data_IF_000999985289
#
_entry.id   IF_000999985289
#
_cell.length_a   1.000
_cell.length_b   1.000
_cell.length_c   1.000
_cell.angle_alpha   90.00
_cell.angle_beta   90.00
_cell.angle_gamma   90.00
#
_symmetry.space_group_name_H-M   'P 1'
#
loop_
_entity.id
_entity.type
_entity.pdbx_description
1 polymer ?
#
# COMPACT_ATOMS: atom_id res chain seq x y z
N UNK A 1 -41.86 -19.51 10.65
CA UNK A 1 -40.49 -19.50 11.04
C UNK A 1 -39.65 -20.48 10.32
N UNK A 2 -38.65 -20.19 9.63
CA UNK A 2 -37.74 -20.37 8.67
C UNK A 2 -36.78 -21.19 9.49
N UNK A 3 -36.21 -22.58 9.22
CA UNK A 3 -35.85 -23.58 9.40
C UNK A 3 -33.79 -23.59 8.23
N UNK A 4 -33.02 -23.88 8.83
CA UNK A 4 -31.87 -24.27 7.78
C UNK A 4 -32.27 -26.03 7.79
N UNK A 5 -32.33 -26.19 6.60
CA UNK A 5 -32.86 -28.16 6.29
C UNK A 5 -31.02 -28.02 5.34
N UNK A 6 -30.43 -29.13 6.03
CA UNK A 6 -29.13 -29.51 5.22
C UNK A 6 -30.25 -31.05 4.42
N UNK A 7 -29.45 -31.05 2.94
CA UNK A 7 -29.74 -32.37 2.60
C UNK A 7 -28.50 -33.33 2.32
N UNK A 8 -28.11 -34.39 2.59
CA UNK A 8 -27.24 -35.19 2.27
C UNK A 8 -27.69 -36.29 1.01
N UNK A 9 -26.91 -36.42 -0.22
CA UNK A 9 -27.37 -37.30 -1.07
C UNK A 9 -26.18 -39.03 -0.53
N UNK A 10 -27.43 -39.86 -0.49
CA UNK A 10 -26.83 -41.31 -0.69
C UNK A 10 -26.67 -41.91 -2.06
N UNK A 11 -26.04 -43.51 -1.93
CA UNK A 11 -25.94 -43.95 -3.08
C UNK A 11 -27.21 -43.84 -4.04
N UNK A 12 -28.22 -44.19 -3.23
CA UNK A 12 -29.81 -44.27 -4.57
C UNK A 12 -31.17 -43.72 -3.60
N UNK A 13 -30.55 -42.47 -2.60
CA UNK A 13 -31.46 -41.88 -1.79
C UNK A 13 -31.29 -39.78 -1.49
N UNK A 14 -31.85 -39.39 -1.27
CA UNK A 14 -31.55 -38.20 -0.22
C UNK A 14 -32.51 -38.49 0.93
N UNK A 15 -31.33 -37.61 2.15
CA UNK A 15 -31.64 -37.72 3.40
C UNK A 15 -31.95 -36.44 3.83
N UNK A 16 -32.46 -35.38 4.86
CA UNK A 16 -32.08 -34.19 5.34
C UNK A 16 -32.59 -34.34 6.69
N UNK A 17 -32.07 -33.43 7.40
CA UNK A 17 -32.76 -33.59 8.65
C UNK A 17 -32.72 -31.54 8.86
N UNK A 18 -32.98 -31.32 9.99
CA UNK A 18 -33.10 -30.23 10.89
C UNK A 18 -32.23 -29.70 11.78
N UNK A 19 -31.14 -29.51 12.29
CA UNK A 19 -29.95 -29.22 13.26
C UNK A 19 -30.38 -28.63 14.24
N UNK A 20 -31.67 -27.37 14.26
CA UNK A 20 -32.03 -26.31 15.28
C UNK A 20 -33.49 -27.50 15.74
N UNK A 21 -33.76 -28.31 14.72
CA UNK A 21 -35.08 -29.44 15.53
C UNK A 21 -34.57 -31.01 15.71
N UNK A 22 -33.86 -31.01 16.72
CA UNK A 22 -33.14 -32.55 17.21
C UNK A 22 -34.45 -33.90 16.51
N UNK A 23 -34.02 -34.57 16.13
CA UNK A 23 -34.94 -35.66 15.74
C UNK A 23 -35.81 -35.24 14.67
N UNK A 24 -36.08 -33.90 13.68
CA UNK A 24 -36.81 -34.17 12.35
C UNK A 24 -35.78 -34.85 11.25
N UNK A 25 -35.94 -36.00 10.85
CA UNK A 25 -35.56 -36.19 9.77
C UNK A 25 -35.92 -36.85 8.73
N UNK A 26 -35.78 -36.99 7.41
CA UNK A 26 -36.74 -37.45 6.80
C UNK A 26 -35.86 -38.23 5.26
N UNK A 27 -35.86 -39.03 4.96
CA UNK A 27 -35.65 -39.73 3.39
C UNK A 27 -36.53 -39.85 2.63
N UNK A 28 -35.99 -39.64 0.88
CA UNK A 28 -36.54 -39.89 -0.28
C UNK A 28 -35.78 -40.08 -0.89
N UNK A 29 -36.32 -40.74 -2.33
CA UNK A 29 -35.66 -41.03 -3.41
C UNK A 29 -35.09 -39.74 -4.35
N UNK A 30 -35.89 -38.53 -4.28
CA UNK A 30 -35.61 -37.76 -5.04
C UNK A 30 -35.26 -36.54 -4.09
N UNK A 31 -34.10 -35.50 -4.78
CA UNK A 31 -33.88 -34.19 -4.30
C UNK A 31 -35.52 -33.68 -3.80
N UNK A 32 -35.96 -33.55 -5.00
CA UNK A 32 -37.59 -32.70 -4.50
C UNK A 32 -38.99 -33.40 -3.93
N UNK A 33 -38.39 -34.92 -3.63
CA UNK A 33 -39.71 -35.62 -2.64
C UNK A 33 -38.58 -35.88 -1.33
N UNK A 34 -37.69 -35.43 -0.96
CA UNK A 34 -36.94 -35.20 0.53
C UNK A 34 -37.44 -33.64 0.39
N UNK A 35 -37.48 -32.53 -0.14
CA UNK A 35 -37.53 -31.47 0.12
C UNK A 35 -39.34 -31.46 0.64
N UNK A 36 -40.33 -31.71 -0.02
CA UNK A 36 -41.44 -31.62 0.38
C UNK A 36 -41.87 -32.85 1.75
N UNK A 37 -41.05 -33.88 1.99
CA UNK A 37 -40.86 -34.72 3.16
C UNK A 37 -40.58 -34.35 4.17
N UNK A 38 -39.57 -33.33 4.29
CA UNK A 38 -38.87 -32.70 5.54
C UNK A 38 -39.69 -31.60 5.67
N UNK A 39 -40.17 -30.59 4.46
CA UNK A 39 -41.20 -29.50 5.28
C UNK A 39 -42.22 -30.43 5.78
N UNK A 40 -42.92 -31.26 5.61
CA UNK A 40 -44.17 -31.74 6.29
C UNK A 40 -43.38 -32.49 7.78
N UNK A 41 -42.80 -32.69 7.57
CA UNK A 41 -41.52 -33.58 9.22
C UNK A 41 -41.99 -32.11 10.05
N UNK A 42 -41.00 -31.06 9.32
CA UNK A 42 -40.85 -30.16 10.32
C UNK A 42 -41.91 -29.49 10.80
N UNK A 43 -43.18 -29.06 10.16
CA UNK A 43 -44.57 -29.25 10.90
C UNK A 43 -45.25 -29.94 11.60
N UNK A 44 -45.25 -31.25 11.39
CA UNK A 44 -45.48 -31.99 12.35
C UNK A 44 -44.56 -32.11 13.85
N UNK A 45 -43.31 -31.99 13.41
CA UNK A 45 -42.33 -32.25 14.56
C UNK A 45 -42.73 -30.68 15.69
N UNK A 46 -42.81 -29.51 14.78
CA UNK A 46 -43.51 -27.97 15.55
C UNK A 46 -44.70 -28.27 16.60
N UNK A 47 -45.75 -28.93 15.65
CA UNK A 47 -47.41 -29.36 16.27
C UNK A 47 -47.02 -30.40 17.71
N UNK A 48 -46.19 -31.69 17.28
CA UNK A 48 -45.84 -32.09 18.78
C UNK A 48 -45.29 -31.96 19.61
N UNK A 49 -44.19 -30.64 19.62
CA UNK A 49 -43.35 -30.14 20.76
C UNK A 49 -44.42 -29.11 21.47
N UNK A 50 -45.68 -28.34 20.58
CA UNK A 50 -46.91 -27.33 21.12
C UNK A 50 -47.94 -28.39 21.84
N UNK A 51 -48.10 -29.39 21.69
CA UNK A 51 -48.89 -30.31 21.76
C UNK A 51 -48.72 -30.84 23.54
N UNK A 52 -47.18 -31.27 23.25
CA UNK A 52 -46.32 -31.75 24.84
C UNK A 52 -46.05 -30.53 25.60
N UNK A 53 -46.40 -29.19 25.25
CA UNK A 53 -46.18 -28.35 25.97
C UNK A 53 -44.50 -27.99 26.15
N UNK A 54 -43.61 -28.10 25.41
CA UNK A 54 -42.49 -27.52 24.84
C UNK A 54 -42.00 -26.58 24.39
N UNK A 55 -41.23 -26.38 24.91
CA UNK A 55 -40.42 -24.91 23.44
C UNK A 55 -40.00 -25.53 22.38
N UNK A 56 -40.50 -24.48 21.59
CA UNK A 56 -40.27 -24.56 20.34
C UNK A 56 -38.26 -24.06 20.13
N UNK A 57 -37.97 -25.03 19.50
CA UNK A 57 -36.24 -24.16 19.47
C UNK A 57 -36.16 -23.02 18.28
N UNK A 58 -35.76 -21.86 18.63
CA UNK A 58 -35.73 -20.79 18.08
C UNK A 58 -34.58 -21.03 16.46
N UNK A 59 -35.50 -20.66 15.30
CA UNK A 59 -34.48 -21.20 14.16
C UNK A 59 -32.80 -20.57 14.12
N UNK A 60 -31.86 -20.92 13.97
CA UNK A 60 -30.03 -20.04 14.09
C UNK A 60 -29.86 -20.52 12.80
N UNK A 61 -29.65 -19.03 12.08
CA UNK A 61 -28.67 -18.96 10.75
C UNK A 61 -27.19 -19.56 11.16
N UNK A 62 -26.88 -20.01 11.98
CA UNK A 62 -25.51 -20.87 12.46
C UNK A 62 -25.62 -22.04 11.85
N UNK A 63 -25.05 -22.80 10.94
CA UNK A 63 -24.74 -24.39 11.19
C UNK A 63 -24.20 -24.73 12.10
N UNK A 64 -24.34 -25.16 13.42
CA UNK A 64 -23.51 -25.44 14.19
C UNK A 64 -22.93 -26.92 13.52
N UNK A 65 -21.78 -26.58 13.22
CA UNK A 65 -20.56 -27.77 12.97
C UNK A 65 -19.49 -27.36 14.51
N UNK A 66 -19.96 -27.97 15.73
CA UNK A 66 -19.33 -28.05 16.79
C UNK A 66 -18.32 -29.14 16.81
N UNK A 67 -17.64 -28.86 15.84
CA UNK A 67 -16.13 -29.89 16.18
C UNK A 67 -15.26 -29.85 17.59
N UNK A 68 -16.47 -31.22 18.31
CA UNK A 68 -15.95 -30.62 20.00
C UNK A 68 -14.52 -31.45 19.46
N UNK A 69 -13.34 -30.91 19.13
CA UNK A 69 -12.33 -31.39 19.27
C UNK A 69 -11.68 -31.12 20.34
N UNK A 70 -11.19 -32.18 21.36
CA UNK A 70 -10.46 -31.89 22.73
C UNK A 70 -9.14 -31.66 22.30
N UNK A 71 -8.84 -29.98 22.78
CA UNK A 71 -7.70 -29.11 23.21
C UNK A 71 -7.34 -28.61 21.46
N UNK A 72 -8.05 -28.20 20.63
CA UNK A 72 -8.43 -27.33 19.35
C UNK A 72 -8.34 -26.09 19.75
N UNK A 73 -9.05 -25.52 21.00
CA UNK A 73 -9.58 -24.20 21.35
C UNK A 73 -10.87 -23.52 20.02
N UNK A 74 -11.37 -24.50 19.49
CA UNK A 74 -11.90 -23.91 18.45
C UNK A 74 -13.76 -23.62 18.99
N UNK A 75 -13.94 -22.33 19.07
CA UNK A 75 -15.12 -22.01 19.27
C UNK A 75 -16.36 -21.80 18.56
N UNK A 76 -15.69 -21.21 17.33
CA UNK A 76 -16.78 -21.62 16.52
C UNK A 76 -15.87 -21.81 14.99
N UNK A 77 -16.51 -22.43 14.02
CA UNK A 77 -16.24 -22.30 12.20
C UNK A 77 -16.35 -21.67 11.74
N UNK A 78 -15.90 -20.63 11.03
CA UNK A 78 -16.37 -19.41 10.08
C UNK A 78 -17.01 -20.34 8.81
N UNK A 79 -15.53 -20.86 8.23
CA UNK A 79 -16.33 -21.17 6.89
C UNK A 79 -15.31 -22.47 6.52
N UNK A 80 -15.55 -23.44 5.94
CA UNK A 80 -15.36 -24.01 5.25
C UNK A 80 -14.47 -24.49 3.41
N UNK A 81 -13.75 -24.90 3.33
CA UNK A 81 -13.31 -24.76 1.89
C UNK A 81 -13.39 -26.33 1.08
N UNK A 82 -12.90 -27.18 1.37
CA UNK A 82 -12.90 -28.33 0.57
C UNK A 82 -13.89 -29.58 1.01
N UNK A 83 -14.56 -30.36 0.41
CA UNK A 83 -15.50 -31.21 1.12
C UNK A 83 -15.89 -32.49 -0.20
N UNK A 84 -14.87 -33.57 0.65
CA UNK A 84 -15.70 -35.12 0.34
C UNK A 84 -15.28 -35.93 1.94
N UNK A 85 -16.25 -36.17 2.86
CA UNK A 85 -15.94 -36.62 4.03
C UNK A 85 -14.74 -35.88 4.74
N UNK A 86 -15.46 -35.46 5.65
CA UNK A 86 -14.68 -34.18 6.58
C UNK A 86 -13.64 -32.95 6.00
N UNK A 87 -13.79 -31.62 6.35
CA UNK A 87 -13.33 -30.32 5.97
C UNK A 87 -11.61 -31.00 6.39
N UNK A 88 -11.23 -31.10 5.00
CA UNK A 88 -9.23 -31.04 5.07
C UNK A 88 -9.13 -29.36 5.03
N UNK A 89 -9.41 -28.27 4.85
CA UNK A 89 -9.25 -26.80 5.29
C UNK A 89 -10.58 -26.32 5.84
N UNK A 90 -10.22 -25.43 6.71
CA UNK A 90 -11.42 -24.50 7.15
C UNK A 90 -10.61 -23.68 7.80
N UNK A 91 -11.34 -22.29 8.07
CA UNK A 91 -11.68 -21.07 9.03
C UNK A 91 -12.00 -21.65 10.34
N UNK A 92 -11.53 -21.01 11.43
CA UNK A 92 -12.70 -21.02 13.00
C UNK A 92 -11.78 -19.69 13.85
N UNK A 93 -12.49 -19.48 14.58
CA UNK A 93 -12.90 -18.40 15.93
C UNK A 93 -12.41 -19.59 17.09
N UNK A 94 -11.27 -18.64 18.32
CA UNK A 94 -11.11 -19.22 19.53
C UNK A 94 -12.11 -18.52 20.10
N UNK A 95 -12.47 -18.96 21.39
CA UNK A 95 -13.64 -18.02 22.37
C UNK A 95 -13.06 -16.62 22.84
N UNK A 96 -11.66 -16.18 22.26
CA UNK A 96 -11.00 -14.56 22.52
C UNK A 96 -11.89 -13.84 20.88
N UNK A 97 -12.18 -14.49 20.21
CA UNK A 97 -12.32 -14.19 18.73
C UNK A 97 -11.39 -14.33 17.62
N UNK A 98 -10.20 -14.92 18.36
CA UNK A 98 -8.78 -14.94 17.31
C UNK A 98 -8.94 -15.18 15.54
N UNK A 99 -8.85 -15.30 14.83
CA UNK A 99 -9.18 -16.39 13.22
C UNK A 99 -7.66 -17.21 13.16
N UNK A 100 -8.19 -18.25 12.71
CA UNK A 100 -7.19 -19.36 12.60
C UNK A 100 -7.84 -20.22 10.94
N UNK A 101 -6.66 -20.33 10.13
CA UNK A 101 -6.80 -21.36 9.44
C UNK A 101 -6.52 -22.64 9.99
N UNK A 102 -7.36 -23.60 9.71
CA UNK A 102 -6.75 -25.22 10.22
C UNK A 102 -6.86 -26.15 8.91
N UNK A 103 -5.73 -27.18 8.83
CA UNK A 103 -6.03 -28.49 8.07
C UNK A 103 -6.10 -29.63 8.60
N UNK A 104 -6.05 -30.38 8.31
CA UNK A 104 -6.44 -31.82 8.41
C UNK A 104 -5.95 -32.92 7.63
N UNK A 105 -4.95 -34.02 8.25
CA UNK A 105 -4.34 -35.13 7.77
C UNK A 105 -5.04 -36.20 8.65
N UNK A 106 -4.88 -37.31 7.70
CA UNK A 106 -4.77 -38.47 8.42
C UNK A 106 -4.49 -39.37 8.28
N UNK A 107 -3.94 -40.31 8.76
CA UNK A 107 -3.33 -41.56 8.71
C UNK A 107 -3.95 -42.93 10.11
N UNK A 108 -3.03 -44.10 9.29
CA UNK A 108 -4.07 -45.14 9.73
C UNK A 108 -4.15 -45.36 11.77
N UNK A 109 -3.25 -44.31 12.04
CA UNK A 109 -3.15 -44.60 13.43
C UNK A 109 -3.28 -43.31 14.38
N UNK A 110 -3.52 -42.29 13.85
CA UNK A 110 -3.96 -40.82 13.69
C UNK A 110 -4.47 -40.06 13.25
N UNK A 111 -4.98 -38.89 13.38
CA UNK A 111 -5.90 -37.46 12.82
C UNK A 111 -4.99 -36.61 13.31
N UNK A 112 -4.19 -35.62 12.50
CA UNK A 112 -3.27 -34.71 12.68
C UNK A 112 -3.42 -33.23 12.22
N UNK A 113 -4.25 -32.75 13.25
CA UNK A 113 -4.49 -31.02 12.93
C UNK A 113 -3.30 -30.16 12.71
N UNK A 114 -3.15 -28.93 11.61
CA UNK A 114 -2.03 -28.47 11.67
C UNK A 114 -3.11 -26.73 11.88
N UNK A 115 -2.66 -25.77 12.64
CA UNK A 115 -3.78 -24.98 13.09
C UNK A 115 -2.54 -23.33 13.02
N UNK A 116 -2.70 -22.19 11.76
CA UNK A 116 -1.87 -21.37 12.14
C UNK A 116 -2.88 -20.16 12.39
N UNK A 117 -2.55 -19.09 13.20
CA UNK A 117 -3.07 -17.59 13.57
C UNK A 117 -3.27 -16.79 11.99
N UNK A 118 -4.19 -16.58 11.52
CA UNK A 118 -4.03 -15.38 10.86
C UNK A 118 -5.42 -14.15 11.03
N UNK A 119 -4.56 -13.01 10.82
CA UNK A 119 -5.28 -11.63 10.61
C UNK A 119 -6.43 -11.49 9.77
N UNK A 120 -7.75 -10.73 10.04
CA UNK A 120 -8.99 -10.55 9.40
C UNK A 120 -8.71 -10.09 7.79
N UNK A 121 -7.17 -9.75 7.67
CA UNK A 121 -6.91 -9.01 6.62
C UNK A 121 -6.31 -10.18 5.40
N UNK A 122 -5.70 -11.31 6.14
CA UNK A 122 -5.44 -12.67 5.50
C UNK A 122 -6.00 -13.56 5.20
N UNK A 123 -6.83 -13.67 5.90
CA UNK A 123 -8.01 -14.33 5.75
C UNK A 123 -9.02 -14.13 5.00
N UNK A 124 -9.29 -12.76 4.81
CA UNK A 124 -9.68 -11.98 3.52
C UNK A 124 -8.98 -12.21 1.90
N UNK A 125 -7.32 -12.41 2.19
CA UNK A 125 -6.48 -12.75 0.64
C UNK A 125 -6.94 -14.17 0.66
N UNK A 126 -6.80 -14.73 1.52
CA UNK A 126 -6.65 -16.14 1.50
C UNK A 126 -8.36 -16.62 0.58
N UNK A 127 -8.99 -16.14 1.10
CA UNK A 127 -10.69 -16.35 0.92
C UNK A 127 -10.69 -15.73 -1.07
N UNK A 128 -10.36 -14.54 -0.85
CA UNK A 128 -9.97 -13.62 -2.76
C UNK A 128 -9.34 -14.77 -3.73
N UNK A 129 -8.60 -15.48 -3.19
CA UNK A 129 -7.52 -16.14 -3.96
C UNK A 129 -6.05 -15.48 -4.27
N UNK A 130 -6.00 -14.37 -3.46
CA UNK A 130 -4.90 -13.41 -3.32
C UNK A 130 -3.31 -14.38 -2.95
N UNK A 131 -3.41 -14.87 -1.49
CA UNK A 131 -2.65 -15.80 -0.71
C UNK A 131 -3.49 -17.11 -1.52
N UNK A 132 -2.34 -18.63 -2.14
CA UNK A 132 -2.62 -19.68 -2.38
C UNK A 132 -2.74 -20.04 -0.73
N UNK A 133 -3.58 -21.14 -1.10
CA UNK A 133 -3.87 -22.05 0.26
C UNK A 133 -2.43 -22.59 1.25
N UNK A 134 -1.48 -22.89 0.14
CA UNK A 134 -0.23 -23.70 1.05
C UNK A 134 0.71 -22.35 1.69
N UNK A 135 0.88 -21.29 0.98
CA UNK A 135 1.77 -19.89 0.99
C UNK A 135 0.95 -19.43 2.59
N UNK A 136 -0.47 -19.70 3.02
CA UNK A 136 -0.98 -19.57 4.14
C UNK A 136 -0.43 -20.33 5.28
N UNK A 137 0.12 -21.81 5.22
CA UNK A 137 0.75 -22.10 6.10
C UNK A 137 2.15 -21.89 6.56
N UNK A 138 2.99 -22.57 5.33
CA UNK A 138 4.32 -21.92 4.84
C UNK A 138 4.66 -20.53 5.39
N UNK A 139 4.16 -19.59 5.12
CA UNK A 139 4.51 -17.93 5.15
C UNK A 139 3.61 -17.44 6.46
N UNK A 140 3.76 -17.93 7.49
CA UNK A 140 2.53 -17.74 8.96
C UNK A 140 2.75 -16.49 9.44
N UNK A 141 2.12 -15.86 9.32
CA UNK A 141 1.92 -14.65 10.10
C UNK A 141 3.26 -13.91 11.82
N UNK A 142 2.95 -15.09 12.69
CA UNK A 142 3.39 -15.39 14.06
C UNK A 142 4.96 -16.28 13.75
N UNK A 143 5.13 -16.95 12.55
CA UNK A 143 6.49 -17.12 12.23
C UNK A 143 5.71 -18.65 13.24
N UNK A 144 5.11 -19.22 12.94
CA UNK A 144 4.56 -20.80 13.85
C UNK A 144 3.29 -21.08 13.38
N UNK A 145 3.61 -22.35 14.15
CA UNK A 145 1.83 -23.06 13.59
C UNK A 145 1.71 -24.48 15.17
N UNK A 146 0.60 -24.78 14.95
CA UNK A 146 0.29 -25.44 16.35
C UNK A 146 -0.35 -26.73 15.27
N UNK A 147 0.58 -28.02 15.84
CA UNK A 147 0.49 -29.03 15.72
C UNK A 147 -0.30 -29.98 16.49
N UNK A 148 -1.39 -30.41 16.42
CA UNK A 148 -2.27 -31.32 17.61
C UNK A 148 -2.71 -32.96 16.90
N UNK A 149 -1.81 -34.24 18.05
CA UNK A 149 -2.22 -35.45 17.03
C UNK A 149 -2.89 -35.84 17.78
N UNK A 150 -3.86 -36.54 17.15
CA UNK A 150 -5.23 -37.36 17.99
C UNK A 150 -5.34 -38.62 17.55
N UNK A 151 -4.98 -39.46 18.75
CA UNK A 151 -4.96 -41.04 18.20
C UNK A 151 -5.87 -41.16 18.25
N UNK A 152 -6.48 -42.76 17.17
CA UNK A 152 -8.17 -43.46 17.03
C UNK A 152 -8.29 -44.08 17.83
N UNK A 153 -7.64 -44.55 18.46
CA UNK A 153 -7.25 -45.28 20.06
C UNK A 153 -8.65 -44.82 21.15
N UNK A 154 -7.24 -43.58 21.12
CA UNK A 154 -7.55 -42.78 22.80
C UNK A 154 -7.91 -41.19 22.34
N UNK A 155 -8.92 -40.40 21.93
CA UNK A 155 -8.79 -38.99 21.61
C UNK A 155 -8.54 -38.20 22.64
N UNK A 156 -8.20 -38.45 24.00
CA UNK A 156 -7.96 -37.82 25.11
C UNK A 156 -6.63 -37.89 25.38
N UNK A 157 -5.51 -38.87 24.54
CA UNK A 157 -4.24 -38.51 24.44
C UNK A 157 -3.75 -37.49 23.43
N UNK A 158 -4.36 -36.91 23.38
CA UNK A 158 -3.90 -35.66 22.30
C UNK A 158 -2.77 -34.92 22.46
N UNK A 159 -1.62 -34.79 21.52
CA UNK A 159 -0.33 -33.93 22.03
C UNK A 159 -0.49 -32.76 21.09
N UNK A 160 -0.27 -31.72 22.11
CA UNK A 160 -0.28 -30.00 21.11
C UNK A 160 1.53 -29.99 20.76
N UNK A 161 1.92 -29.64 20.11
CA UNK A 161 3.30 -29.44 19.69
C UNK A 161 3.00 -27.96 18.45
N UNK A 162 4.06 -27.37 18.78
CA UNK A 162 4.77 -25.73 17.92
C UNK A 162 5.71 -26.25 17.18
N UNK A 163 5.53 -26.39 16.44
CA UNK A 163 6.56 -26.73 14.85
C UNK A 163 6.50 -25.41 14.29
N UNK A 164 7.39 -24.61 13.48
CA UNK A 164 8.08 -23.83 12.61
C UNK A 164 7.38 -24.23 11.07
N UNK A 165 7.34 -23.14 10.31
CA UNK A 165 6.82 -23.77 8.89
C UNK A 165 8.20 -24.28 7.93
N UNK A 166 9.00 -24.19 8.18
CA UNK A 166 10.16 -25.16 7.87
C UNK A 166 9.81 -26.44 8.32
N UNK A 167 9.08 -26.82 9.26
CA UNK A 167 8.91 -28.49 9.97
C UNK A 167 7.52 -28.89 9.21
N UNK A 168 6.54 -28.32 8.62
CA UNK A 168 5.48 -28.80 8.10
C UNK A 168 5.64 -29.72 7.32
N UNK A 169 4.92 -31.07 7.81
CA UNK A 169 4.76 -32.33 6.75
C UNK A 169 4.06 -32.18 5.77
N UNK A 170 5.07 -32.75 3.79
CA UNK A 170 4.47 -32.03 3.30
C UNK A 170 2.98 -32.60 2.70
N UNK A 171 2.47 -33.77 3.34
CA UNK A 171 1.64 -34.60 2.97
C UNK A 171 -0.09 -33.56 3.90
N UNK A 172 0.45 -32.30 5.05
CA UNK A 172 -0.35 -31.99 5.39
C UNK A 172 -0.59 -30.42 4.93
N UNK A 173 0.49 -30.73 3.85
CA UNK A 173 -0.18 -28.90 3.08
C UNK A 173 -0.50 -29.11 1.76
N UNK A 174 -1.35 -27.84 1.67
CA UNK A 174 -2.65 -28.18 0.57
C UNK A 174 -1.54 -28.09 -1.02
N UNK A 175 -2.63 -28.40 -2.01
CA UNK A 175 -1.39 -28.47 -3.43
C UNK A 175 -1.15 -27.08 -3.57
N UNK A 176 0.43 -27.31 -4.39
CA UNK A 176 0.88 -25.81 -5.01
C UNK A 176 0.34 -25.41 -5.81
N UNK A 177 0.15 -23.96 -5.67
CA UNK A 177 -0.75 -23.01 -6.09
C UNK A 177 -2.53 -23.21 -6.26
N UNK A 178 -2.86 -24.22 -5.43
CA UNK A 178 -4.28 -24.28 -4.93
C UNK A 178 -4.93 -22.27 -4.65
N UNK A 179 -5.78 -21.98 -5.23
CA UNK A 179 -6.69 -20.70 -4.57
C UNK A 179 -7.96 -20.55 -4.31
N UNK A 180 -8.39 -20.13 -3.57
CA UNK A 180 -9.54 -19.95 -3.07
C UNK A 180 -10.59 -18.53 -4.24
N UNK A 181 -11.23 -18.62 -4.79
CA UNK A 181 -12.53 -17.61 -5.10
C UNK A 181 -13.68 -16.65 -4.68
N UNK A 182 -13.80 -16.83 -3.66
CA UNK A 182 -14.70 -16.26 -2.43
C UNK A 182 -14.85 -14.77 -3.10
N UNK A 183 -15.90 -14.48 -2.42
CA UNK A 183 -16.16 -13.07 -2.69
C UNK A 183 -15.69 -12.83 -0.92
N UNK A 184 -15.30 -11.35 -1.38
CA UNK A 184 -14.98 -10.48 0.31
C UNK A 184 -15.10 -9.27 0.32
N UNK A 185 -15.57 -8.79 1.87
CA UNK A 185 -15.40 -7.23 2.16
C UNK A 185 -14.27 -6.77 1.62
N UNK A 186 -13.96 -5.65 0.90
CA UNK A 186 -12.81 -4.94 0.45
C UNK A 186 -13.38 -3.21 1.12
N UNK A 187 -12.69 -2.57 1.49
CA UNK A 187 -12.96 -0.87 1.91
C UNK A 187 -13.98 -0.84 0.61
N UNK A 188 -15.03 0.51 0.97
CA UNK A 188 -15.92 0.59 0.04
C UNK A 188 -15.22 0.97 -1.38
N UNK A 189 -15.92 0.92 -2.53
CA UNK A 189 -16.06 1.48 -3.46
C UNK A 189 -15.87 2.89 -3.68
N UNK A 190 -14.61 3.70 -4.21
CA UNK A 190 -14.37 5.03 -4.19
C UNK A 190 -16.11 5.72 -5.00
N UNK A 191 -16.11 6.88 -5.38
CA UNK A 191 -16.62 7.62 -5.55
C UNK A 191 -16.69 7.64 -7.31
N UNK A 192 -17.26 8.12 -8.25
CA UNK A 192 -16.47 8.47 -9.65
C UNK A 192 -15.73 9.58 -9.69
N UNK A 193 -14.69 9.53 -10.10
CA UNK A 193 -13.75 10.56 -10.30
C UNK A 193 -14.12 11.85 -11.40
N UNK A 194 -14.97 11.04 -12.44
CA UNK A 194 -15.87 12.57 -13.42
C UNK A 194 -17.23 12.76 -12.66
N UNK A 195 -17.53 12.04 -11.67
CA UNK A 195 -18.81 12.86 -10.98
C UNK A 195 -18.26 13.94 -9.76
N UNK A 196 -17.01 13.24 -9.43
CA UNK A 196 -16.63 14.67 -8.46
C UNK A 196 -15.72 15.52 -8.70
N UNK A 197 -15.20 15.42 -10.19
CA UNK A 197 -14.45 16.28 -10.70
C UNK A 197 -15.70 17.35 -11.29
N UNK A 198 -16.82 17.08 -11.65
CA UNK A 198 -17.51 17.79 -12.23
C UNK A 198 -18.56 18.55 -11.12
N UNK A 199 -19.21 17.69 -9.85
CA UNK A 199 -19.89 17.62 -9.21
C UNK A 199 -18.85 18.87 -7.96
N UNK A 200 -17.68 19.09 -7.89
CA UNK A 200 -16.87 19.62 -6.77
C UNK A 200 -16.42 21.01 -7.63
N UNK A 201 -15.88 20.89 -8.71
CA UNK A 201 -15.64 21.32 -9.75
C UNK A 201 -14.00 21.57 -9.52
N UNK A 202 -13.24 20.05 -9.01
CA UNK A 202 -11.78 20.32 -8.62
C UNK A 202 -11.20 19.39 -9.36
N UNK A 203 -9.68 19.51 -9.73
CA UNK A 203 -8.78 18.60 -9.98
C UNK A 203 -8.86 17.28 -9.06
N UNK A 204 -9.17 16.24 -10.24
CA UNK A 204 -9.34 14.86 -8.79
C UNK A 204 -8.24 13.98 -9.40
N UNK A 205 -7.29 13.22 -8.51
CA UNK A 205 -5.98 12.68 -8.61
C UNK A 205 -6.09 11.05 -8.10
N UNK A 206 -5.84 9.85 -8.81
CA UNK A 206 -5.87 8.86 -7.75
C UNK A 206 -4.34 8.26 -7.95
N UNK A 207 -3.96 8.09 -6.87
CA UNK A 207 -2.99 7.25 -6.54
C UNK A 207 -2.76 6.33 -6.18
N UNK A 208 -2.23 5.21 -6.85
CA UNK A 208 -2.41 3.30 -5.98
C UNK A 208 -0.98 2.81 -6.36
N UNK A 209 -0.03 3.84 -5.18
CA UNK A 209 1.24 2.73 -4.62
C UNK A 209 0.47 1.36 -3.91
N UNK A 210 1.29 0.46 -4.74
CA UNK A 210 1.44 -0.85 -4.46
C UNK A 210 2.67 -1.23 -3.39
N UNK A 211 1.64 -1.21 -2.24
CA UNK A 211 2.80 -1.54 -1.25
C UNK A 211 3.67 -3.06 -1.01
N UNK A 212 4.55 -2.98 -0.69
CA UNK A 212 5.54 -4.62 -0.67
C UNK A 212 4.99 -5.64 0.37
N UNK A 213 4.62 -6.48 0.85
CA UNK A 213 4.55 -7.22 1.52
C UNK A 213 3.45 -6.97 2.75
N UNK A 214 2.74 -5.62 2.47
CA UNK A 214 1.41 -5.38 3.24
C UNK A 214 0.22 -5.86 2.60
N UNK A 215 -1.24 -5.53 3.62
CA UNK A 215 -2.42 -5.79 2.88
C UNK A 215 -3.01 -4.71 1.61
N UNK A 216 -3.52 -5.04 0.99
CA UNK A 216 -4.29 -4.23 0.45
C UNK A 216 -5.14 -2.95 0.38
N UNK A 217 -5.24 -2.95 2.10
CA UNK A 217 -6.31 -2.33 2.23
C UNK A 217 -5.13 -1.35 3.33
N UNK A 218 -4.22 -1.23 3.69
CA UNK A 218 -2.88 -1.30 4.86
C UNK A 218 -1.79 -0.18 4.03
N UNK A 219 -1.24 0.86 4.35
CA UNK A 219 -0.13 1.73 4.20
C UNK A 219 0.77 1.94 5.62
N UNK A 220 2.29 1.98 4.99
CA UNK A 220 2.89 2.31 6.21
C UNK A 220 3.11 3.67 6.29
N UNK A 221 2.67 4.72 7.43
CA UNK A 221 2.33 5.91 7.49
C UNK A 221 2.96 6.73 7.33
N UNK A 222 4.87 6.16 7.49
CA UNK A 222 5.81 7.15 7.36
C UNK A 222 6.50 6.67 5.33
N UNK A 223 6.29 5.46 5.29
CA UNK A 223 6.03 5.67 3.67
C UNK A 223 5.66 6.51 2.80
N UNK A 224 4.17 6.36 3.20
CA UNK A 224 2.77 7.26 2.91
C UNK A 224 3.24 8.59 2.82
N UNK A 225 3.53 9.61 4.28
CA UNK A 225 3.56 10.30 4.22
C UNK A 225 4.91 10.84 3.66
N UNK A 226 5.98 10.28 3.57
CA UNK A 226 7.32 10.90 2.32
C UNK A 226 6.66 11.15 1.11
N UNK A 227 5.43 10.05 0.34
CA UNK A 227 5.38 10.22 -0.86
C UNK A 227 4.48 11.30 -0.66
N UNK A 228 3.46 11.35 -0.22
CA UNK A 228 2.72 12.20 -0.26
C UNK A 228 3.18 14.00 -0.14
N UNK A 229 4.08 13.95 0.42
CA UNK A 229 4.91 15.10 0.72
C UNK A 229 6.02 15.19 -0.21
N UNK A 230 6.30 14.44 -0.58
CA UNK A 230 7.15 14.28 -1.88
C UNK A 230 6.35 15.17 -3.25
N UNK A 231 5.65 14.28 -3.63
CA UNK A 231 4.45 14.57 -4.51
C UNK A 231 4.33 16.41 -4.47
N UNK A 232 3.31 16.75 -3.64
CA UNK A 232 3.06 17.92 -3.12
C UNK A 232 4.22 19.04 -3.44
N UNK A 233 5.93 18.55 -3.27
CA UNK A 233 6.54 19.39 -3.51
C UNK A 233 6.91 19.13 -5.03
N UNK A 234 7.17 18.17 -5.63
CA UNK A 234 7.16 18.23 -7.03
C UNK A 234 6.13 19.11 -7.70
N UNK A 235 5.26 18.65 -7.39
CA UNK A 235 4.32 19.84 -7.88
C UNK A 235 4.20 21.20 -7.54
N UNK A 236 4.47 21.72 -6.09
CA UNK A 236 4.80 22.98 -6.27
C UNK A 236 5.69 23.63 -7.01
N UNK A 237 7.03 22.61 -7.24
CA UNK A 237 7.89 23.24 -8.52
C UNK A 237 7.61 23.25 -9.60
N UNK A 238 6.99 22.71 -9.94
CA UNK A 238 6.73 22.68 -11.42
C UNK A 238 5.56 24.00 -11.51
N UNK A 239 4.47 24.11 -10.63
CA UNK A 239 3.33 25.07 -10.30
C UNK A 239 4.21 26.66 -10.66
N UNK A 240 5.44 26.53 -9.91
CA UNK A 240 5.89 27.99 -9.34
C UNK A 240 6.70 28.28 -10.85
N UNK A 241 7.04 27.40 -12.00
CA UNK A 241 6.72 28.03 -13.52
C UNK A 241 5.90 28.43 -14.41
N UNK A 242 4.36 28.45 -13.68
CA UNK A 242 3.33 29.26 -14.49
C UNK A 242 2.98 30.05 -13.54
N UNK A 243 2.56 31.62 -14.56
CA UNK A 243 2.35 32.55 -14.34
C UNK A 243 0.86 32.72 -13.33
N UNK A 244 0.84 33.09 -12.25
CA UNK A 244 -0.74 33.42 -11.39
C UNK A 244 -1.32 34.32 -12.08
N UNK A 245 -2.36 33.82 -12.56
CA UNK A 245 -3.08 34.60 -13.77
C UNK A 245 -4.12 35.33 -12.49
N UNK A 246 -4.09 35.26 -11.39
CA UNK A 246 -4.77 36.08 -10.61
C UNK A 246 -3.68 36.99 -9.66
N UNK A 247 -2.46 37.51 -9.86
CA UNK A 247 -1.79 38.16 -9.27
C UNK A 247 -2.52 39.47 -8.47
N UNK A 248 -3.59 40.00 -8.87
CA UNK A 248 -4.63 41.06 -8.37
C UNK A 248 -5.00 40.73 -7.21
N UNK A 249 -5.11 40.02 -6.70
CA UNK A 249 -5.59 40.57 -5.11
C UNK A 249 -5.20 39.08 -4.27
N UNK A 250 -3.98 38.88 -3.53
CA UNK A 250 -3.73 38.43 -2.69
C UNK A 250 -4.35 38.61 -1.32
N UNK A 251 -5.77 38.32 -1.12
CA UNK A 251 -6.19 38.12 0.60
C UNK A 251 -4.91 37.40 1.48
N UNK A 252 -5.03 37.65 2.67
CA UNK A 252 -3.96 37.06 3.39
C UNK A 252 -4.28 35.56 3.49
N UNK A 253 -5.50 34.90 2.91
CA UNK A 253 -5.79 33.65 3.01
C UNK A 253 -5.70 32.52 2.09
N UNK A 254 -4.70 32.79 1.06
CA UNK A 254 -4.41 31.46 -0.27
C UNK A 254 -3.75 30.90 0.29
N UNK A 255 -3.96 30.04 1.03
CA UNK A 255 -2.93 28.65 1.46
C UNK A 255 -2.77 27.81 0.68
N UNK A 256 -1.32 28.02 0.07
CA UNK A 256 -0.86 27.55 -1.27
C UNK A 256 -1.50 27.24 -2.40
N UNK A 257 -1.65 27.84 -3.66
CA UNK A 257 -2.46 27.63 -4.92
C UNK A 257 -2.25 26.12 -5.28
N UNK A 258 -1.24 25.74 -5.07
CA UNK A 258 -1.41 23.97 -5.39
C UNK A 258 -1.15 23.09 -4.68
N UNK A 259 -2.13 23.25 -3.56
CA UNK A 259 -2.33 22.52 -2.70
C UNK A 259 -2.97 21.33 -2.60
N UNK A 260 -2.65 19.49 -2.44
CA UNK A 260 -3.64 18.94 -2.75
C UNK A 260 -4.39 18.24 -1.04
N UNK A 261 -5.47 18.02 -1.80
CA UNK A 261 -6.13 17.31 -0.46
C UNK A 261 -6.34 15.92 -0.68
N UNK A 262 -6.26 14.96 0.88
CA UNK A 262 -6.57 13.57 0.57
C UNK A 262 -8.14 13.35 1.02
N UNK A 263 -9.03 12.81 -0.28
CA UNK A 263 -10.72 12.97 -0.11
C UNK A 263 -11.20 11.70 0.22
N UNK A 264 -10.71 10.64 -0.15
CA UNK A 264 -11.08 8.90 -0.03
C UNK A 264 -9.56 8.39 0.13
N UNK A 265 -10.22 7.03 0.66
CA UNK A 265 -9.37 5.63 0.70
C UNK A 265 -10.08 4.56 0.18
N UNK A 266 -9.65 3.83 -1.30
CA UNK A 266 -11.06 3.02 -1.60
C UNK A 266 -9.55 1.73 -1.65
N UNK A 267 -11.40 0.48 -2.00
CA UNK A 267 -10.51 -0.99 -1.79
C UNK A 267 -9.70 -0.74 -3.60
N UNK A 268 -8.81 -1.95 -3.50
CA UNK A 268 -8.03 -1.48 -4.64
C UNK A 268 -6.55 -2.48 -3.82
N UNK A 269 -5.25 -2.01 -5.06
CA UNK A 269 -4.14 -1.74 -4.17
C UNK A 269 -4.13 -0.67 -3.66
N UNK A 270 -4.42 -0.30 -2.14
CA UNK A 270 -4.68 0.92 -1.73
C UNK A 270 -4.65 2.21 -2.21
N UNK A 271 -5.79 2.63 -2.82
CA UNK A 271 -6.29 3.66 -4.09
C UNK A 271 -6.38 5.44 -3.00
N UNK A 272 -5.77 6.38 -3.50
CA UNK A 272 -5.60 7.22 -2.43
C UNK A 272 -6.31 8.20 -3.34
N UNK A 273 -7.48 8.74 -3.19
CA UNK A 273 -8.32 9.92 -3.75
C UNK A 273 -7.51 11.38 -3.44
N UNK A 274 -7.07 12.20 -3.89
CA UNK A 274 -6.73 13.63 -3.90
C UNK A 274 -7.40 14.20 -4.70
N UNK A 275 -7.72 15.66 -4.19
CA UNK A 275 -8.06 17.01 -5.15
C UNK A 275 -7.55 17.90 -4.60
N UNK A 276 -7.31 19.16 -6.00
CA UNK A 276 -7.37 20.40 -5.70
C UNK A 276 -7.68 21.31 -4.48
N UNK A 277 -7.38 21.56 -3.91
CA UNK A 277 -7.40 22.19 -2.79
C UNK A 277 -8.44 23.86 -3.10
N UNK A 278 -7.89 24.59 -4.14
CA UNK A 278 -9.02 25.44 -5.32
C UNK A 278 -9.87 24.94 -6.10
N UNK A 279 -11.01 25.86 -6.59
CA UNK A 279 -11.98 25.34 -7.80
C UNK A 279 -11.11 25.85 -8.94
N UNK A 280 -11.55 25.12 -9.74
CA UNK A 280 -10.99 25.15 -11.38
C UNK A 280 -12.14 26.44 -11.60
N UNK A 281 -11.24 27.39 -12.20
CA UNK A 281 -12.23 28.55 -12.82
C UNK A 281 -13.61 28.27 -13.78
N UNK A 282 -14.04 29.37 -14.24
CA UNK A 282 -15.30 29.42 -14.92
C UNK A 282 -14.68 28.90 -16.16
N UNK A 283 -13.62 29.00 -16.81
CA UNK A 283 -12.87 28.37 -18.11
C UNK A 283 -12.79 26.98 -17.68
N UNK A 284 -12.60 26.46 -16.95
CA UNK A 284 -12.38 25.25 -16.94
C UNK A 284 -10.73 25.24 -16.67
N UNK A 285 -10.01 26.36 -16.27
CA UNK A 285 -8.58 25.84 -16.44
C UNK A 285 -8.21 26.24 -14.69
N UNK A 286 -7.19 25.55 -14.29
CA UNK A 286 -6.34 25.52 -13.33
C UNK A 286 -4.82 25.47 -13.06
N UNK A 287 -3.84 26.37 -12.64
CA UNK A 287 -3.05 26.07 -11.98
C UNK A 287 -2.27 24.95 -11.73
N UNK A 288 -3.06 24.22 -10.77
CA UNK A 288 -2.77 23.19 -10.49
C UNK A 288 -3.33 21.60 -11.54
N UNK A 289 -3.93 22.27 -12.15
CA UNK A 289 -4.08 21.43 -13.12
C UNK A 289 -3.12 21.69 -14.42
N UNK A 290 -2.23 22.54 -15.19
CA UNK A 290 -0.85 22.45 -15.34
C UNK A 290 0.11 22.17 -15.00
N UNK A 291 0.30 22.21 -13.85
CA UNK A 291 0.97 21.53 -13.01
C UNK A 291 0.94 20.17 -12.85
N UNK A 292 -0.21 19.24 -13.13
CA UNK A 292 -0.77 17.64 -12.85
C UNK A 292 -0.06 17.66 -14.39
N UNK A 293 -0.73 18.41 -15.59
CA UNK A 293 -0.42 18.03 -16.56
C UNK A 293 1.19 17.63 -17.10
N UNK A 294 1.80 18.32 -16.86
CA UNK A 294 4.17 18.56 -16.53
C UNK A 294 4.02 17.18 -15.93
N UNK A 295 3.91 17.42 -14.54
CA UNK A 295 4.08 16.25 -13.46
C UNK A 295 4.05 14.70 -14.46
N UNK A 296 2.80 14.56 -14.90
CA UNK A 296 2.25 13.40 -15.80
C UNK A 296 3.25 13.60 -16.88
N UNK A 297 3.69 14.04 -17.48
CA UNK A 297 4.97 14.34 -18.71
C UNK A 297 5.68 13.54 -18.15
N UNK A 298 6.29 14.57 -17.38
CA UNK A 298 7.60 13.45 -16.53
C UNK A 298 7.68 12.21 -15.68
N UNK A 299 6.96 11.97 -15.37
CA UNK A 299 6.43 11.07 -14.64
C UNK A 299 6.09 9.87 -15.79
N UNK A 300 5.73 10.12 -17.37
CA UNK A 300 5.44 9.03 -18.04
C UNK A 300 6.98 9.05 -18.93
N UNK A 301 7.90 10.26 -18.70
CA UNK A 301 9.08 10.20 -19.56
C UNK A 301 9.85 8.70 -19.34
N UNK A 302 9.69 8.58 -17.53
CA UNK A 302 10.20 7.04 -17.52
C UNK A 302 11.67 6.84 -17.37
N UNK A 303 12.54 6.07 -17.97
CA UNK A 303 13.70 6.12 -18.26
C UNK A 303 13.98 6.68 -19.48
N UNK A 304 13.36 7.11 -20.40
CA UNK A 304 13.90 7.49 -21.72
C UNK A 304 14.33 9.21 -21.62
N UNK A 305 15.45 8.82 -21.43
CA UNK A 305 16.70 10.50 -21.11
C UNK A 305 16.26 11.26 -22.16
N UNK A 306 16.25 11.14 -23.49
CA UNK A 306 15.85 11.96 -24.47
C UNK A 306 14.57 13.02 -23.68
N UNK A 307 13.73 12.60 -23.51
CA UNK A 307 12.37 13.03 -23.06
C UNK A 307 12.36 14.00 -21.42
N UNK A 308 13.35 13.04 -20.83
CA UNK A 308 13.46 13.73 -19.20
C UNK A 308 13.89 14.32 -18.87
N UNK A 309 15.34 14.75 -19.96
CA UNK A 309 16.58 16.00 -19.92
C UNK A 309 15.94 17.23 -20.05
N UNK A 310 15.05 17.05 -21.33
CA UNK A 310 14.68 18.60 -21.76
C UNK A 310 13.42 19.16 -20.46
N UNK A 311 12.53 18.01 -19.86
CA UNK A 311 11.81 18.05 -18.81
C UNK A 311 12.44 18.80 -17.42
N UNK A 312 13.62 18.42 -17.55
CA UNK A 312 14.44 19.14 -15.81
C UNK A 312 15.38 20.61 -16.24
N UNK A 313 15.70 20.06 -17.53
CA UNK A 313 15.69 21.52 -18.12
C UNK A 313 15.12 23.09 -18.16
N UNK A 314 14.06 22.51 -18.68
CA UNK A 314 12.64 23.61 -18.47
C UNK A 314 12.54 23.44 -16.95
N UNK A 315 12.01 22.72 -16.26
CA UNK A 315 11.97 23.57 -15.05
C UNK A 315 13.10 23.21 -13.54
N UNK A 316 14.53 23.36 -14.22
CA UNK A 316 15.36 23.92 -13.73
C UNK A 316 16.36 22.24 -12.73
N UNK A 317 17.45 22.61 -12.11
CA UNK A 317 18.06 21.65 -11.48
C UNK A 317 17.35 21.05 -10.02
N UNK A 318 16.58 21.68 -9.37
CA UNK A 318 15.86 21.62 -8.21
C UNK A 318 14.47 20.24 -8.55
N UNK A 319 14.23 20.72 -9.62
CA UNK A 319 13.52 19.61 -10.01
C UNK A 319 13.58 18.26 -9.96
N UNK A 320 14.95 17.83 -10.52
CA UNK A 320 15.70 16.35 -10.75
C UNK A 320 15.74 15.78 -9.23
N UNK A 321 16.28 16.77 -8.09
CA UNK A 321 15.99 16.47 -7.02
C UNK A 321 15.10 16.20 -6.09
N UNK A 322 14.12 17.08 -6.24
CA UNK A 322 12.79 16.58 -5.72
C UNK A 322 12.05 15.73 -6.30
N UNK A 323 12.29 15.50 -7.35
CA UNK A 323 11.86 14.01 -8.25
C UNK A 323 12.46 13.19 -7.97
N UNK A 324 13.67 13.14 -7.73
CA UNK A 324 14.66 11.76 -6.75
C UNK A 324 14.11 11.84 -5.94
N UNK A 325 14.08 11.95 -4.89
CA UNK A 325 13.70 11.69 -3.48
C UNK A 325 12.25 11.32 -3.23
N UNK A 326 10.89 11.90 -4.14
CA UNK A 326 9.89 11.07 -4.73
C UNK A 326 10.10 9.91 -5.14
N UNK A 327 10.94 9.85 -6.27
CA UNK A 327 10.85 8.44 -6.79
C UNK A 327 11.72 7.41 -5.57
N UNK A 328 12.77 7.86 -4.81
CA UNK A 328 13.47 6.91 -3.86
C UNK A 328 12.35 6.34 -2.81
N UNK A 329 11.53 7.42 -2.22
CA UNK A 329 10.44 7.43 -1.32
C UNK A 329 9.79 6.08 -1.83
N UNK A 330 9.33 6.10 -3.19
CA UNK A 330 8.34 5.12 -3.83
C UNK A 330 9.00 3.62 -4.06
N UNK A 331 10.27 3.66 -4.63
CA UNK A 331 10.94 2.86 -5.08
C UNK A 331 11.39 1.64 -3.79
N UNK A 332 11.74 2.32 -2.76
CA UNK A 332 12.04 1.75 -1.16
C UNK A 332 10.56 1.20 -1.16
N UNK A 333 9.25 1.43 -0.87
CA UNK A 333 7.83 1.01 -0.11
C UNK A 333 7.38 0.07 -1.01
N UNK A 334 7.41 0.52 -2.75
CA UNK A 334 6.21 0.59 -3.97
C UNK A 334 6.97 -1.13 -4.78
N UNK A 335 6.14 -1.37 -5.54
CA UNK A 335 6.70 -2.42 -6.16
C UNK A 335 6.13 -1.68 -7.67
N UNK A 336 4.76 -1.25 -7.47
CA UNK A 336 4.58 0.30 -8.64
C UNK A 336 4.10 0.96 -8.21
N UNK A 337 3.32 1.54 -9.00
CA UNK A 337 3.08 2.94 -8.81
C UNK A 337 1.74 3.60 -9.66
N UNK A 338 1.01 3.80 -10.02
CA UNK A 338 -0.04 4.55 -11.05
C UNK A 338 -0.60 5.71 -10.47
N UNK A 339 -0.68 6.70 -11.59
CA UNK A 339 -1.20 7.77 -11.00
C UNK A 339 -2.77 8.25 -12.10
N UNK A 340 -3.82 8.50 -11.70
CA UNK A 340 -4.59 8.48 -12.54
C UNK A 340 -5.29 10.28 -12.50
N UNK A 341 -5.40 11.01 -13.29
CA UNK A 341 -5.51 12.60 -13.07
C UNK A 341 -6.98 12.84 -14.26
N UNK A 342 -8.25 13.13 -13.27
CA UNK A 342 -9.56 13.48 -14.21
C UNK A 342 -9.56 14.79 -14.05
N UNK A 343 -10.02 16.08 -15.01
CA UNK A 343 -10.13 17.33 -14.81
C UNK A 343 -11.24 17.66 -15.43
N UNK A 344 -12.35 18.26 -14.30
CA UNK A 344 -13.35 18.73 -14.70
C UNK A 344 -13.72 19.49 -16.59
N UNK A 345 -12.21 19.77 -17.09
CA UNK A 345 -12.17 19.97 -18.02
C UNK A 345 -11.97 19.03 -19.21
N UNK A 346 -12.87 18.90 -20.06
CA UNK A 346 -13.40 17.89 -20.85
C UNK A 346 -12.23 16.99 -21.82
N UNK A 347 -11.40 18.01 -21.80
CA UNK A 347 -10.03 17.58 -23.13
C UNK A 347 -8.83 17.75 -22.15
N UNK A 348 -8.80 17.75 -20.87
CA UNK A 348 -8.04 17.38 -19.98
C UNK A 348 -7.93 16.44 -18.75
N UNK A 349 -6.77 15.38 -18.67
CA UNK A 349 -7.08 14.30 -18.23
C UNK A 349 -5.87 13.73 -18.30
N UNK A 350 -5.01 12.05 -17.82
CA UNK A 350 -3.88 11.46 -18.01
C UNK A 350 -4.21 10.17 -16.83
N UNK A 351 -2.75 9.55 -17.53
CA UNK A 351 -2.39 8.31 -16.65
C UNK A 351 -1.27 8.21 -16.52
N UNK A 352 -0.34 7.92 -15.71
CA UNK A 352 1.01 7.24 -15.62
C UNK A 352 1.18 6.34 -14.73
N UNK A 353 2.21 5.33 -15.32
CA UNK A 353 2.47 4.48 -14.69
C UNK A 353 3.98 4.11 -14.43
N UNK A 354 4.61 3.55 -13.26
CA UNK A 354 5.55 3.29 -13.32
C UNK A 354 6.39 2.10 -12.09
N UNK A 355 7.02 1.50 -12.47
CA UNK A 355 7.43 -0.31 -11.74
C UNK A 355 8.82 0.24 -10.85
N UNK A 356 8.76 -0.01 -9.72
CA UNK A 356 10.12 -0.29 -9.09
C UNK A 356 11.34 -0.17 -9.96
N UNK A 357 11.61 -1.27 -10.71
CA UNK A 357 12.87 -1.23 -11.77
C UNK A 357 12.89 -0.22 -12.59
N UNK A 358 12.11 0.56 -13.20
CA UNK A 358 12.18 1.90 -14.37
C UNK A 358 12.20 2.90 -13.20
N UNK A 359 11.56 2.99 -11.66
CA UNK A 359 11.83 4.04 -10.98
C UNK A 359 13.54 4.38 -10.62
N UNK A 360 14.17 2.67 -10.44
CA UNK A 360 15.39 3.31 -9.93
C UNK A 360 16.47 3.26 -11.54
N UNK A 361 16.18 2.87 -12.21
CA UNK A 361 16.67 3.58 -13.78
C UNK A 361 16.77 5.16 -13.61
N UNK A 362 15.03 5.63 -13.86
CA UNK A 362 15.16 7.13 -13.37
C UNK A 362 16.08 8.00 -12.59
N UNK A 363 16.05 7.06 -11.37
CA UNK A 363 17.03 7.57 -10.74
C UNK A 363 18.07 8.44 -11.14
N UNK A 364 19.16 7.03 -11.71
CA UNK A 364 20.69 7.35 -12.03
C UNK A 364 20.60 8.25 -12.70
N UNK A 365 19.19 8.02 -13.78
CA UNK A 365 19.47 9.19 -15.06
C UNK A 365 19.41 10.40 -14.46
N UNK A 366 18.69 10.97 -13.61
CA UNK A 366 18.21 12.25 -12.75
C UNK A 366 20.04 12.59 -11.99
N UNK A 367 20.14 11.56 -11.51
CA UNK A 367 21.49 12.00 -10.54
C UNK A 367 22.84 12.00 -11.46
N UNK A 368 22.89 11.15 -12.80
CA UNK A 368 23.55 11.64 -13.74
C UNK A 368 23.25 13.03 -14.78
N UNK A 369 21.96 13.62 -14.71
CA UNK A 369 21.79 14.75 -15.08
C UNK A 369 22.30 16.07 -14.47
N UNK A 370 22.03 15.88 -12.94
CA UNK A 370 22.17 16.58 -12.03
C UNK A 370 23.83 16.85 -11.85
N UNK A 371 24.76 15.71 -11.60
CA UNK A 371 26.09 16.01 -11.94
C UNK A 371 26.51 16.87 -13.21
N UNK A 372 26.04 16.60 -14.63
CA UNK A 372 25.85 17.00 -15.57
C UNK A 372 25.83 18.59 -15.78
N UNK A 373 24.75 19.13 -15.06
CA UNK A 373 24.15 20.92 -14.75
C UNK A 373 24.42 21.34 -14.09
N UNK A 374 25.55 20.58 -13.01
CA UNK A 374 26.29 21.19 -12.08
C UNK A 374 27.65 21.88 -12.74
N UNK A 375 28.19 23.13 -12.43
CA UNK A 375 29.74 23.84 -12.69
C UNK A 375 30.09 23.30 -11.28
N UNK A 376 31.69 22.74 -11.85
CA UNK A 376 32.35 22.88 -10.86
C UNK A 376 33.82 23.97 -10.82
N UNK A 377 33.71 24.68 -10.12
CA UNK A 377 34.72 25.85 -10.33
C UNK A 377 35.98 25.29 -9.04
N UNK A 378 37.18 25.57 -9.71
CA UNK A 378 37.90 25.73 -8.47
C UNK A 378 38.72 27.50 -8.34
N UNK A 379 38.37 28.60 -7.41
CA UNK A 379 38.46 29.43 -7.25
C UNK A 379 39.57 29.18 -6.30
N UNK A 380 40.54 30.44 -6.53
CA UNK A 380 41.57 30.54 -5.76
C UNK A 380 41.15 31.80 -5.05
N UNK A 381 41.03 31.42 -3.43
CA UNK A 381 40.59 33.01 -2.80
C UNK A 381 41.15 32.57 -1.00
N UNK A 382 40.43 34.00 -0.64
CA UNK A 382 40.76 33.95 1.19
C UNK A 382 39.98 33.53 1.91
N UNK A 383 39.83 32.45 2.76
CA UNK A 383 38.89 32.40 3.14
C UNK A 383 38.48 33.11 4.94
N UNK A 384 37.30 33.56 4.37
CA UNK A 384 36.71 34.68 5.18
C UNK A 384 35.71 34.56 6.41
N UNK A 385 35.12 33.13 5.89
CA UNK A 385 34.35 32.24 6.70
C UNK A 385 34.02 31.42 6.68
N UNK A 386 33.95 30.55 8.08
CA UNK A 386 34.15 29.14 8.07
C UNK A 386 33.22 28.60 9.46
N UNK A 387 32.15 27.98 9.19
CA UNK A 387 31.29 27.59 10.10
C UNK A 387 30.94 26.14 10.07
N UNK A 388 31.68 25.15 10.83
CA UNK A 388 31.05 23.90 10.95
C UNK A 388 30.05 23.65 11.41
N UNK A 389 29.45 24.56 12.43
CA UNK A 389 27.60 24.39 13.14
C UNK A 389 27.03 24.53 12.01
N UNK A 390 27.18 25.59 11.12
CA UNK A 390 25.94 25.90 10.09
C UNK A 390 26.23 25.74 9.00
N UNK A 391 27.45 24.29 8.76
CA UNK A 391 27.98 24.05 7.12
C UNK A 391 28.16 25.25 6.21
N UNK A 392 28.51 26.58 7.05
CA UNK A 392 28.25 27.47 5.64
C UNK A 392 30.07 28.26 5.75
N UNK A 393 30.28 28.59 4.37
CA UNK A 393 31.33 29.05 4.00
C UNK A 393 31.47 30.48 3.28
N UNK A 394 32.53 31.05 3.12
CA UNK A 394 32.47 32.33 2.25
C UNK A 394 33.85 32.45 2.36
N UNK A 395 34.38 32.46 0.52
CA UNK A 395 35.75 33.21 0.10
C UNK A 395 35.16 34.06 -0.71
N UNK A 396 36.68 35.24 -0.64
CA UNK A 396 36.43 36.42 -1.40
C UNK A 396 38.09 36.27 -2.46
N UNK A 397 37.61 36.26 -3.54
CA UNK A 397 38.70 35.64 -4.61
C UNK A 397 38.29 37.02 -5.11
N UNK A 398 39.98 37.64 -5.80
CA UNK A 398 40.25 38.53 -6.66
C UNK A 398 40.55 38.17 -8.54
N UNK A 399 39.90 36.89 -8.45
CA UNK A 399 39.43 35.98 -9.52
C UNK A 399 38.56 36.37 -10.60
N UNK A 400 38.35 37.47 -11.23
CA UNK A 400 37.17 38.05 -12.43
C UNK A 400 37.27 36.78 -13.31
N UNK A 401 37.45 35.42 -13.13
CA UNK A 401 37.38 34.47 -14.53
C UNK A 401 35.71 33.92 -13.99
N UNK A 402 35.47 34.12 -13.24
CA UNK A 402 33.96 32.94 -12.12
C UNK A 402 32.93 34.15 -11.80
N UNK A 403 31.54 33.76 -12.76
CA UNK A 403 30.46 34.87 -12.23
C UNK A 403 30.68 36.23 -11.97
N UNK A 404 31.81 36.92 -12.37
CA UNK A 404 31.88 38.42 -12.05
C UNK A 404 31.66 38.87 -10.34
N UNK A 405 32.40 37.63 -9.62
CA UNK A 405 31.81 38.23 -8.51
C UNK A 405 33.58 38.22 -7.27
N UNK A 406 33.16 39.08 -6.15
CA UNK A 406 34.10 39.31 -5.40
C UNK A 406 34.34 38.69 -4.59
N UNK A 407 33.13 37.58 -4.29
CA UNK A 407 33.18 36.68 -3.52
C UNK A 407 32.17 35.18 -3.61
N UNK A 408 32.58 34.20 -3.15
CA UNK A 408 31.62 33.15 -2.87
C UNK A 408 30.99 32.61 -1.37
N UNK A 409 29.70 32.24 -1.47
CA UNK A 409 29.24 31.99 -0.04
C UNK A 409 28.26 30.94 -0.20
N UNK A 410 27.98 29.71 0.48
CA UNK A 410 27.44 29.11 0.51
C UNK A 410 27.63 27.49 1.49
N UNK A 411 27.25 26.34 1.05
CA UNK A 411 27.03 25.05 2.17
C UNK A 411 28.10 24.66 1.90
N UNK A 412 28.67 23.77 2.85
CA UNK A 412 29.38 22.92 3.00
C UNK A 412 29.29 21.38 2.98
N UNK A 413 29.70 20.08 1.77
CA UNK A 413 28.87 19.26 2.09
C UNK A 413 29.34 18.07 2.96
N UNK A 414 28.22 16.94 3.58
CA UNK A 414 28.47 16.31 4.49
C UNK A 414 29.75 15.17 4.48
N UNK A 415 30.27 15.28 3.04
CA UNK A 415 31.56 14.26 2.66
C UNK A 415 32.83 15.44 3.16
N UNK A 416 32.69 16.58 2.60
CA UNK A 416 33.70 17.83 2.87
C UNK A 416 34.19 18.12 4.23
N UNK A 417 33.40 18.30 4.86
CA UNK A 417 33.16 18.58 6.77
C UNK A 417 33.93 18.19 7.46
N UNK A 418 34.23 17.06 7.45
CA UNK A 418 34.88 16.12 8.10
C UNK A 418 36.28 16.02 7.75
N UNK A 419 36.89 16.84 6.39
CA UNK A 419 38.30 16.61 5.69
C UNK A 419 39.06 16.90 6.76
N UNK A 420 40.55 16.55 6.89
CA UNK A 420 41.37 17.49 7.34
C UNK A 420 41.99 18.66 7.24
N UNK A 421 41.65 19.41 5.63
CA UNK A 421 41.98 20.79 4.97
C UNK A 421 40.56 21.84 5.67
N UNK A 422 39.74 21.28 5.43
CA UNK A 422 38.46 22.12 6.46
C UNK A 422 38.52 22.24 7.93
N UNK A 423 38.32 21.26 8.80
CA UNK A 423 38.87 21.15 10.30
C UNK A 423 40.02 21.71 10.13
N UNK A 424 41.11 21.90 10.10
CA UNK A 424 42.07 22.96 10.11
C UNK A 424 42.88 24.14 9.20
N UNK A 425 41.06 24.74 8.72
CA UNK A 425 41.11 25.95 7.61
C UNK A 425 41.31 27.24 8.95
N UNK A 426 42.05 27.93 8.44
CA UNK A 426 42.04 29.02 9.20
C UNK A 426 41.55 30.11 8.40
N UNK A 427 40.72 31.08 8.95
CA UNK A 427 40.49 32.26 8.32
C UNK A 427 41.43 33.38 8.34
N UNK A 428 41.02 34.09 7.12
CA UNK A 428 42.21 35.03 6.66
C UNK A 428 43.06 34.18 5.40
N UNK A 429 43.53 33.12 5.71
CA UNK A 429 44.26 32.26 4.71
C UNK A 429 43.50 32.15 3.32
N UNK A 430 44.72 32.12 2.45
CA UNK A 430 44.50 31.68 0.86
C UNK A 430 44.17 30.25 0.95
N UNK A 431 43.30 29.69 0.06
CA UNK A 431 43.15 28.73 -0.24
C UNK A 431 42.21 28.07 -2.10
N UNK A 432 42.47 27.25 -2.62
CA UNK A 432 41.78 27.04 -4.06
C UNK A 432 40.53 25.99 -3.10
N UNK A 433 39.79 26.46 -3.47
CA UNK A 433 38.12 26.03 -3.21
C UNK A 433 38.04 25.53 -4.13
N UNK A 434 37.67 24.00 -4.43
CA UNK A 434 36.53 23.36 -5.48
C UNK A 434 35.18 24.31 -4.54
N UNK A 435 34.10 24.76 -5.42
CA UNK A 435 33.00 24.94 -5.46
C UNK A 435 32.32 24.36 -6.64
N UNK A 436 30.83 23.63 -6.24
CA UNK A 436 30.12 23.60 -7.57
C UNK A 436 28.69 25.02 -7.00
N UNK A 437 28.64 25.41 -8.19
CA UNK A 437 27.08 26.31 -8.42
C UNK A 437 26.21 25.55 -9.07
N UNK A 438 25.29 25.82 -8.01
CA UNK A 438 23.58 25.78 -8.83
C UNK A 438 22.82 27.30 -8.55
N UNK A 439 22.35 27.65 -10.18
CA UNK A 439 21.27 28.36 -10.51
C UNK A 439 19.58 28.41 -9.76
N UNK A 440 19.42 29.17 -8.62
CA UNK A 440 18.39 28.73 -8.15
C UNK A 440 17.73 30.03 -8.55
N UNK A 441 16.03 29.41 -9.23
CA UNK A 441 15.09 30.28 -9.33
C UNK A 441 14.51 30.76 -8.35
N UNK A 442 14.53 31.89 -8.04
CA UNK A 442 13.42 32.71 -6.79
C UNK A 442 12.16 32.33 -7.24
N UNK A 443 11.32 32.56 -5.86
CA UNK A 443 9.64 32.34 -6.22
C UNK A 443 9.30 33.60 -6.63
N UNK A 444 10.44 34.96 -6.55
CA UNK A 444 10.11 35.87 -7.56
C UNK A 444 10.77 36.29 -8.97
N UNK A 445 9.95 36.56 -9.57
CA UNK A 445 10.46 36.80 -10.69
C UNK A 445 11.88 37.54 -11.41
N UNK A 446 12.78 38.27 -10.54
CA UNK A 446 13.64 38.74 -11.24
C UNK A 446 15.18 38.79 -10.02
N UNK A 447 15.32 37.75 -9.75
CA UNK A 447 16.85 36.89 -9.41
C UNK A 447 16.77 36.02 -9.41
N UNK A 448 17.81 35.60 -10.35
CA UNK A 448 18.77 34.39 -10.34
C UNK A 448 20.01 34.18 -9.15
N UNK A 449 19.61 33.88 -7.83
CA UNK A 449 20.86 33.96 -6.72
C UNK A 449 21.80 32.43 -7.46
N UNK A 450 22.61 32.21 -7.50
CA UNK A 450 23.73 31.24 -7.64
C UNK A 450 23.74 30.43 -6.16
N UNK A 451 23.65 29.44 -5.69
CA UNK A 451 24.24 29.21 -4.81
C UNK A 451 25.43 28.07 -4.63
N UNK A 452 26.64 28.67 -3.63
CA UNK A 452 27.52 27.22 -3.95
C UNK A 452 28.05 26.81 -2.85
N UNK A 453 27.96 25.24 -3.20
CA UNK A 453 28.31 24.24 -2.34
C UNK A 453 30.28 23.77 -2.32
N UNK A 454 30.49 24.15 -1.19
CA UNK A 454 32.00 23.86 -0.80
C UNK A 454 32.02 21.96 -0.77
N UNK A 455 32.95 21.73 -1.94
CA UNK A 455 33.62 20.16 -2.35
C UNK A 455 35.43 19.92 -1.44
N UNK A 456 36.12 21.28 -1.64
CA UNK A 456 36.42 20.20 -1.34
C UNK A 456 38.03 21.96 -0.97
N UNK A 457 38.81 21.88 0.20
CA UNK A 457 39.60 22.78 0.20
C UNK A 457 41.00 22.27 0.38
N UNK A 458 41.86 23.33 -0.09
CA UNK A 458 43.74 22.88 -0.40
C UNK A 458 44.31 24.52 -0.35
N UNK A 459 45.56 24.17 0.42
CA UNK A 459 46.32 25.31 0.29
C UNK A 459 47.20 25.39 -0.99
#
# INVERSE_FOLDING_TARGET
MEYVVIYEKGDSSYGAYVPDLPGCITVGETLEETQILIQEAIEFHIEGLQEDGDDVPQPSLNLPIQYDIPNLGIHKVVENYVHNDDPAIFSCKDAAGHLYLVTVGENDQDKTWLRVGISKGRFNLIRSGSINLRDAFTDSENGYLLRIKVPHDDPTQSSPEVILPNEIPEDLLPFPGERLGLKTETLPALSSPEELASSKNREILNLTPNFSGIFRTEAPIDSLGMILTGFQKVINRIGAHFPDSNSKKKSEDIRNPFGISMLEVGAGSFDIRLASTELVDIFKSSNLGNAIEEFLKLFNAGSDRVKLKPLIEQFGPKIAKDYTNLLKSLSESVTDTRLTWTSPHPDLGGTAQLSKAQMLEVIDILETIEKETSETIKIRGTLVGLSLRSKSFQIETDDENYYERDYFRGKITDEAIDTEPIRNATLSQTYIAEIQGFVEIGETKDENDIKFTLLSLSQ
#
